data_IF_193704128938
#
_entry.id   IF_193704128938
#
_cell.length_a   1.000
_cell.length_b   1.000
_cell.length_c   1.000
_cell.angle_alpha   90.00
_cell.angle_beta   90.00
_cell.angle_gamma   90.00
#
_symmetry.space_group_name_H-M   'P 1'
#
loop_
_entity.id
_entity.type
_entity.pdbx_description
1 polymer ?
#
# COMPACT_ATOMS: atom_id res chain seq x y z
N UNK A 1 -19.50 53.11 -55.70
CA UNK A 1 -18.81 52.56 -54.71
C UNK A 1 -19.46 51.82 -53.89
N UNK A 2 -19.15 50.43 -53.93
CA UNK A 2 -19.53 49.40 -52.84
C UNK A 2 -19.15 49.38 -51.72
N UNK A 3 -19.14 49.26 -50.55
CA UNK A 3 -18.42 48.62 -49.54
C UNK A 3 -18.83 47.24 -48.84
N UNK A 4 -18.17 46.60 -49.08
CA UNK A 4 -18.45 45.25 -48.69
C UNK A 4 -18.05 45.45 -47.07
N UNK A 5 -18.94 44.74 -46.16
CA UNK A 5 -18.80 44.75 -44.85
C UNK A 5 -18.42 43.30 -44.44
N UNK A 6 -17.24 42.95 -43.93
CA UNK A 6 -16.67 41.88 -43.25
C UNK A 6 -17.07 41.32 -42.15
N UNK A 7 -17.60 40.43 -42.01
CA UNK A 7 -17.99 40.08 -40.52
C UNK A 7 -17.13 38.90 -39.94
N UNK A 8 -17.01 38.87 -39.40
CA UNK A 8 -15.58 38.62 -38.69
C UNK A 8 -16.32 37.83 -37.14
N UNK A 9 -16.22 36.33 -37.43
CA UNK A 9 -17.28 35.48 -36.58
C UNK A 9 -16.24 34.84 -35.44
N UNK A 10 -16.17 35.36 -34.47
CA UNK A 10 -15.61 35.15 -33.10
C UNK A 10 -15.93 33.78 -32.56
N UNK A 11 -15.31 32.81 -33.25
CA UNK A 11 -15.64 31.45 -32.35
C UNK A 11 -15.13 31.05 -30.61
N UNK A 12 -15.74 31.53 -29.83
CA UNK A 12 -15.60 31.17 -28.50
C UNK A 12 -15.00 30.12 -28.20
N UNK A 13 -14.81 29.36 -28.16
CA UNK A 13 -13.95 27.75 -27.57
C UNK A 13 -14.29 27.96 -26.37
N UNK A 14 -15.13 27.25 -25.91
CA UNK A 14 -15.64 27.39 -24.44
C UNK A 14 -14.38 25.76 -24.55
N UNK A 15 -13.53 25.91 -23.53
CA UNK A 15 -12.85 25.30 -23.26
C UNK A 15 -13.38 24.70 -21.83
N UNK A 16 -14.47 23.63 -21.41
CA UNK A 16 -14.55 23.51 -20.18
C UNK A 16 -13.08 21.97 -19.93
N UNK A 17 -12.60 23.03 -18.59
CA UNK A 17 -11.83 21.98 -17.79
C UNK A 17 -12.80 21.26 -16.88
N UNK A 18 -13.01 19.70 -17.82
CA UNK A 18 -13.26 18.81 -16.62
C UNK A 18 -11.86 18.78 -16.18
N UNK A 19 -12.68 19.47 -14.96
CA UNK A 19 -11.83 19.05 -13.54
C UNK A 19 -12.20 17.49 -13.07
N UNK A 20 -11.99 16.45 -13.57
CA UNK A 20 -12.34 15.42 -13.24
C UNK A 20 -11.77 14.86 -11.80
N UNK A 21 -12.17 14.70 -11.03
CA UNK A 21 -11.92 14.64 -9.62
C UNK A 21 -10.87 13.12 -9.76
N UNK A 22 -9.56 13.47 -9.91
CA UNK A 22 -9.18 12.23 -10.40
C UNK A 22 -8.72 11.65 -9.01
N UNK A 23 -9.09 10.67 -8.72
CA UNK A 23 -9.31 9.69 -7.94
C UNK A 23 -7.53 9.54 -7.66
N UNK A 24 -6.55 9.38 -6.92
CA UNK A 24 -5.22 9.07 -7.03
C UNK A 24 -4.95 8.07 -6.08
N UNK A 25 -3.66 7.37 -6.14
CA UNK A 25 -3.77 6.12 -5.28
C UNK A 25 -3.68 7.18 -3.70
N UNK A 26 -3.15 8.11 -3.75
CA UNK A 26 -2.84 8.77 -2.59
C UNK A 26 -4.39 9.04 -1.83
N UNK A 27 -5.39 8.54 -2.07
CA UNK A 27 -7.00 8.70 -1.68
C UNK A 27 -6.85 7.18 -0.84
N UNK A 28 -6.46 6.38 -1.77
CA UNK A 28 -6.50 5.26 -0.23
C UNK A 28 -5.38 5.18 0.90
N UNK A 29 -6.64 4.42 1.79
CA UNK A 29 -6.55 4.92 3.16
C UNK A 29 -4.73 4.73 3.85
N UNK A 30 -4.16 5.45 4.36
CA UNK A 30 -2.96 5.54 4.64
C UNK A 30 -1.95 4.69 3.51
N UNK A 31 -2.06 5.33 2.30
CA UNK A 31 -1.10 4.18 0.97
C UNK A 31 0.12 5.27 1.22
N UNK A 32 1.07 4.13 1.11
CA UNK A 32 2.69 4.31 1.04
C UNK A 32 3.13 3.63 -0.11
N UNK A 33 4.08 4.75 -1.10
CA UNK A 33 4.52 3.96 -1.97
C UNK A 33 6.41 3.88 -1.06
N UNK A 34 6.87 2.92 -1.31
CA UNK A 34 8.20 2.32 -1.07
C UNK A 34 9.52 2.20 -2.36
N UNK A 35 8.74 1.77 -3.04
CA UNK A 35 9.85 1.25 -4.47
C UNK A 35 8.81 2.00 -5.56
N UNK A 36 9.03 1.32 -7.24
CA UNK A 36 8.27 1.54 -8.30
C UNK A 36 7.51 0.18 -8.33
N UNK A 37 8.05 -1.34 -7.06
CA UNK A 37 7.46 -2.25 -7.36
C UNK A 37 6.48 -2.56 -6.09
N UNK A 38 6.75 -1.87 -4.88
CA UNK A 38 6.46 -2.34 -4.11
C UNK A 38 5.50 -1.01 -3.14
N UNK A 39 4.03 -1.04 -2.50
CA UNK A 39 3.67 -0.26 -1.88
C UNK A 39 2.77 -0.87 -0.73
N UNK A 40 2.01 -0.38 0.19
CA UNK A 40 1.21 -0.46 1.26
C UNK A 40 0.25 0.35 1.23
N UNK A 41 -1.37 0.07 2.05
CA UNK A 41 -2.18 0.89 2.13
C UNK A 41 -2.88 0.16 3.52
N UNK A 42 -4.13 0.87 3.63
CA UNK A 42 -5.81 0.45 4.16
C UNK A 42 -6.09 -0.35 2.65
N UNK A 43 -7.33 -0.87 3.21
CA UNK A 43 -8.73 -1.35 2.45
C UNK A 43 -8.97 -0.50 1.09
N UNK A 44 -8.13 -0.67 -0.41
CA UNK A 44 -8.71 0.14 -1.10
C UNK A 44 -10.20 -0.38 -1.83
N UNK A 45 -11.26 0.71 -2.15
CA UNK A 45 -12.37 0.42 -2.74
C UNK A 45 -12.41 -0.29 -3.69
N UNK A 46 -13.50 -0.93 -4.47
CA UNK A 46 -13.83 -1.23 -6.08
C UNK A 46 -13.20 -0.39 -7.82
N UNK A 47 -13.71 0.78 -7.25
CA UNK A 47 -12.73 1.50 -8.01
C UNK A 47 -11.28 2.09 -7.41
N UNK A 48 -11.07 2.30 -6.27
CA UNK A 48 -9.15 1.80 -6.17
C UNK A 48 -8.53 0.61 -6.74
N UNK A 49 -9.05 -0.29 -6.88
CA UNK A 49 -8.50 -1.40 -7.55
C UNK A 49 -8.49 -1.02 -8.81
N UNK A 50 -9.39 -0.99 -9.62
CA UNK A 50 -9.01 -0.52 -11.46
C UNK A 50 -8.17 0.85 -11.54
N UNK A 51 -7.44 1.61 -10.11
CA UNK A 51 -6.47 2.63 -10.42
C UNK A 51 -5.58 2.27 -10.45
N UNK A 52 -5.17 1.16 -9.20
CA UNK A 52 -4.21 0.39 -8.82
C UNK A 52 -3.63 -0.18 -10.13
N UNK A 53 -4.55 -1.15 -10.85
CA UNK A 53 -4.06 -1.57 -12.15
C UNK A 53 -4.11 -1.34 -13.11
N UNK A 54 -4.43 0.04 -13.36
CA UNK A 54 -4.25 1.23 -14.57
C UNK A 54 -2.21 1.95 -14.37
N UNK A 55 -2.11 1.57 -13.17
CA UNK A 55 -0.59 2.32 -12.47
C UNK A 55 -0.18 0.78 -12.71
N UNK A 56 -0.02 0.01 -12.98
CA UNK A 56 0.33 -1.21 -13.42
C UNK A 56 0.90 -2.00 -12.14
N UNK A 57 -0.16 -2.19 -11.24
CA UNK A 57 0.02 -3.46 -10.21
C UNK A 57 -0.83 -4.48 -11.11
N UNK A 58 0.08 -5.75 -10.75
CA UNK A 58 0.16 -7.05 -11.11
C UNK A 58 -0.62 -7.87 -9.68
N UNK A 59 -0.31 -7.65 -8.68
CA UNK A 59 -0.40 -8.38 -7.44
C UNK A 59 -1.13 -7.95 -5.66
N UNK A 60 -2.20 -7.87 -5.75
CA UNK A 60 -2.76 -7.75 -4.26
C UNK A 60 -2.84 -8.63 -3.26
N UNK A 61 -2.21 -8.22 -2.23
CA UNK A 61 -1.79 -8.97 -0.73
C UNK A 61 -2.62 -8.46 0.68
N UNK A 62 -3.64 -9.12 0.20
CA UNK A 62 -4.63 -8.67 1.61
C UNK A 62 -3.73 -9.31 2.66
N UNK A 63 -3.71 -8.92 3.86
CA UNK A 63 -3.47 -9.47 5.39
C UNK A 63 -4.44 -9.63 6.36
N UNK A 64 -5.74 -9.57 6.30
CA UNK A 64 -6.29 -9.27 7.18
C UNK A 64 -7.55 -10.10 6.66
N UNK A 65 -8.41 -9.98 7.58
CA UNK A 65 -9.72 -11.33 7.68
C UNK A 65 -10.90 -10.51 6.51
N UNK A 66 -11.17 -11.43 5.82
CA UNK A 66 -12.20 -10.53 5.14
C UNK A 66 -13.73 -10.19 5.73
N UNK A 67 -13.95 -10.55 6.55
CA UNK A 67 -14.89 -10.61 7.80
C UNK A 67 -15.55 -9.14 8.49
N UNK A 68 -14.06 -8.45 8.18
CA UNK A 68 -14.15 -7.06 9.28
C UNK A 68 -14.81 -6.07 8.22
N UNK A 69 -15.51 -5.01 8.87
CA UNK A 69 -16.13 -4.07 8.25
C UNK A 69 -15.64 -3.40 7.39
N UNK A 70 -14.72 -3.17 7.52
CA UNK A 70 -14.04 -2.55 5.91
C UNK A 70 -13.38 -3.40 4.41
N UNK A 71 -13.98 -4.48 4.94
CA UNK A 71 -13.76 -5.52 3.86
C UNK A 71 -14.62 -5.55 2.88
N UNK A 72 -14.82 -5.68 1.81
CA UNK A 72 -15.66 -5.78 0.58
C UNK A 72 -15.32 -7.65 0.35
N UNK A 73 -16.60 -8.29 0.16
CA UNK A 73 -16.69 -10.01 0.31
C UNK A 73 -16.59 -10.71 -0.64
N UNK A 74 -16.40 -9.62 -2.23
CA UNK A 74 -15.61 -10.55 -3.01
C UNK A 74 -14.44 -10.22 -4.18
N UNK A 75 -13.60 -9.38 -2.73
CA UNK A 75 -12.14 -8.47 -3.23
C UNK A 75 -11.55 -9.45 -3.82
N UNK A 76 -11.22 -10.83 -4.25
CA UNK A 76 -10.57 -11.85 -4.46
C UNK A 76 -11.18 -11.74 -6.02
N UNK A 77 -12.33 -11.81 -6.02
CA UNK A 77 -13.11 -12.27 -7.61
C UNK A 77 -12.93 -11.03 -8.51
N UNK A 78 -12.88 -9.66 -7.49
CA UNK A 78 -12.75 -8.07 -8.45
C UNK A 78 -11.07 -8.37 -8.97
N UNK A 79 -10.02 -8.14 -7.92
CA UNK A 79 -8.87 -8.47 -8.11
C UNK A 79 -8.53 -9.14 -9.38
N UNK A 80 -9.06 -10.38 -9.68
CA UNK A 80 -9.08 -11.64 -10.84
C UNK A 80 -9.35 -11.02 -12.18
N UNK A 81 -10.60 -10.38 -11.69
CA UNK A 81 -11.52 -9.82 -13.10
C UNK A 81 -10.63 -9.07 -13.49
N UNK A 82 -9.81 -7.90 -13.07
CA UNK A 82 -8.59 -6.71 -13.13
C UNK A 82 -7.69 -7.53 -13.92
N UNK A 83 -7.54 -8.66 -13.89
CA UNK A 83 -6.39 -9.92 -14.30
C UNK A 83 -5.26 -9.26 -13.48
N UNK A 84 -5.23 -9.39 -12.31
CA UNK A 84 -4.17 -8.89 -10.83
C UNK A 84 -4.45 -10.70 -10.18
N UNK A 85 -3.42 -11.00 -9.84
CA UNK A 85 -3.32 -11.66 -8.56
C UNK A 85 -3.53 -11.46 -7.25
N UNK A 86 -4.01 -12.25 -6.83
CA UNK A 86 -4.68 -12.06 -5.40
C UNK A 86 -3.86 -12.93 -4.18
N UNK A 87 -3.48 -12.59 -3.05
CA UNK A 87 -3.06 -13.32 -2.18
C UNK A 87 -3.73 -12.69 -0.68
N UNK A 88 -4.02 -13.95 -0.11
CA UNK A 88 -4.74 -13.65 1.26
C UNK A 88 -4.07 -14.31 2.40
N UNK A 89 -3.52 -13.62 3.57
CA UNK A 89 -2.91 -13.73 4.24
C UNK A 89 -3.59 -13.39 5.39
N UNK A 90 -4.78 -14.18 6.45
CA UNK A 90 -5.41 -13.98 7.49
C UNK A 90 -4.67 -13.38 8.80
N UNK A 91 -3.71 -12.13 9.10
CA UNK A 91 -3.19 -11.80 10.01
C UNK A 91 -3.74 -11.36 11.31
N UNK A 92 -3.87 -12.42 12.88
CA UNK A 92 -4.80 -12.23 13.81
C UNK A 92 -3.67 -11.10 14.47
N UNK A 93 -5.09 -9.42 14.72
CA UNK A 93 -4.08 -8.80 15.01
C UNK A 93 -3.47 -8.83 16.39
N UNK A 94 -4.26 -9.58 17.42
CA UNK A 94 -3.64 -9.31 18.64
C UNK A 94 -2.77 -10.85 18.96
N UNK A 95 -2.66 -11.63 17.60
CA UNK A 95 -1.36 -13.08 17.64
C UNK A 95 -0.52 -13.14 16.61
N UNK A 96 -0.35 -11.33 15.35
CA UNK A 96 0.70 -11.95 14.60
C UNK A 96 1.83 -12.69 14.78
N UNK A 97 2.04 -13.64 13.35
CA UNK A 97 2.98 -14.76 13.68
C UNK A 97 4.18 -14.58 12.97
N UNK A 98 4.98 -14.94 12.74
CA UNK A 98 6.87 -14.76 12.18
C UNK A 98 6.11 -15.76 10.81
N UNK A 99 5.39 -16.74 10.99
CA UNK A 99 4.91 -17.58 10.15
C UNK A 99 4.29 -16.47 8.72
N UNK A 100 3.57 -16.09 9.72
CA UNK A 100 2.59 -15.10 8.91
C UNK A 100 3.11 -14.17 7.78
N UNK A 101 4.24 -13.64 8.15
CA UNK A 101 5.06 -12.55 7.83
C UNK A 101 6.20 -13.19 6.63
N UNK A 102 7.07 -14.42 7.02
CA UNK A 102 7.41 -15.36 5.80
C UNK A 102 6.41 -15.79 4.94
N UNK A 103 5.27 -16.38 5.40
CA UNK A 103 4.56 -16.28 3.75
C UNK A 103 3.97 -15.29 2.69
N UNK A 104 3.89 -14.14 3.64
CA UNK A 104 4.49 -12.86 2.79
C UNK A 104 5.69 -12.92 2.15
N UNK A 105 6.29 -12.83 2.83
CA UNK A 105 7.96 -12.42 2.02
C UNK A 105 8.01 -13.77 1.32
N UNK A 106 7.79 -14.69 1.27
CA UNK A 106 7.61 -16.09 0.40
C UNK A 106 7.20 -15.45 -0.83
N UNK A 107 5.92 -14.82 -0.80
CA UNK A 107 4.99 -14.77 -2.22
C UNK A 107 5.46 -13.68 -2.72
N UNK A 108 6.33 -12.51 -2.21
CA UNK A 108 7.29 -11.59 -2.71
C UNK A 108 8.29 -12.06 -3.42
N UNK A 109 9.22 -12.88 -2.63
CA UNK A 109 10.53 -13.31 -3.29
C UNK A 109 9.94 -14.61 -4.37
N UNK A 110 8.92 -14.90 -4.68
CA UNK A 110 8.86 -15.89 -5.76
C UNK A 110 8.71 -15.02 -7.14
N UNK A 111 8.38 -13.72 -7.49
CA UNK A 111 8.15 -12.73 -8.39
C UNK A 111 8.86 -11.30 -7.53
N UNK A 112 10.36 -10.93 -7.33
CA UNK A 112 10.21 -9.82 -6.84
C UNK A 112 10.08 -8.38 -7.50
N UNK A 113 9.98 -8.93 -9.15
CA UNK A 113 9.78 -7.49 -9.90
C UNK A 113 8.32 -7.10 -9.87
N UNK A 114 7.52 -7.95 -9.61
CA UNK A 114 5.87 -7.73 -9.81
C UNK A 114 5.21 -6.47 -9.07
N UNK A 115 5.13 -5.54 -9.08
CA UNK A 115 4.46 -4.72 -9.02
C UNK A 115 3.15 -4.77 -7.80
N UNK A 116 3.49 -4.79 -6.14
CA UNK A 116 2.56 -5.42 -5.42
C UNK A 116 2.14 -4.36 -4.95
N UNK A 117 0.80 -4.29 -4.35
CA UNK A 117 0.24 -3.70 -3.15
C UNK A 117 -0.24 -4.54 -2.03
N UNK A 118 0.71 -4.52 -0.40
CA UNK A 118 -0.09 -4.93 0.47
C UNK A 118 -0.84 -4.12 1.12
N UNK A 119 -1.95 -4.87 1.84
CA UNK A 119 -3.04 -3.83 2.69
C UNK A 119 -3.65 -4.68 3.17
N UNK A 120 -4.56 -3.90 4.51
CA UNK A 120 -5.00 -4.70 5.64
C UNK A 120 -6.34 -3.97 5.64
N UNK A 121 -6.63 -3.47 6.45
CA UNK A 121 -7.95 -2.68 7.24
C UNK A 121 -7.49 -1.36 6.74
N UNK A 122 -6.29 -1.02 7.50
CA UNK A 122 -6.18 0.79 7.71
C UNK A 122 -4.12 0.78 7.54
N UNK A 123 -3.51 -0.10 6.96
CA UNK A 123 -2.36 0.26 6.74
C UNK A 123 -1.31 -0.21 7.95
N UNK A 124 -1.75 -0.42 9.16
CA UNK A 124 -0.94 -0.74 10.24
C UNK A 124 -0.43 -2.34 10.44
N UNK A 125 -0.74 -3.59 10.29
CA UNK A 125 -0.10 -4.48 9.72
C UNK A 125 0.78 -4.54 8.64
N UNK A 126 0.24 -3.88 7.34
CA UNK A 126 0.41 -4.03 6.30
C UNK A 126 2.39 -3.23 6.21
N UNK A 127 2.23 -1.90 6.44
CA UNK A 127 2.88 -1.14 7.41
C UNK A 127 4.27 -1.88 8.31
N UNK A 128 4.00 -2.50 8.90
CA UNK A 128 4.62 -3.43 9.96
C UNK A 128 5.66 -4.74 9.11
N UNK A 129 4.48 -5.39 8.11
CA UNK A 129 5.28 -6.12 7.11
C UNK A 129 5.92 -5.52 6.09
N UNK A 130 5.78 -4.40 5.53
CA UNK A 130 6.28 -3.86 4.94
C UNK A 130 7.92 -3.32 5.00
N UNK A 131 7.96 -2.60 6.69
CA UNK A 131 9.14 -2.40 7.41
C UNK A 131 9.54 -3.72 7.54
N UNK A 132 9.47 -4.71 8.08
CA UNK A 132 10.22 -6.20 8.06
C UNK A 132 10.52 -6.43 6.78
N UNK A 133 9.73 -6.32 5.50
CA UNK A 133 10.28 -6.90 4.26
C UNK A 133 11.16 -5.97 3.93
N UNK A 134 11.13 -4.77 3.66
CA UNK A 134 12.24 -4.06 3.33
C UNK A 134 13.53 -4.29 3.80
N UNK A 135 13.30 -4.10 5.71
CA UNK A 135 14.89 -4.26 6.32
C UNK A 135 15.61 -5.55 5.83
N UNK A 136 15.11 -6.66 5.52
CA UNK A 136 15.35 -7.94 5.10
C UNK A 136 15.87 -8.57 3.90
N UNK A 137 14.92 -8.23 3.47
CA UNK A 137 15.03 -8.02 1.60
C UNK A 137 15.25 -7.05 0.68
N UNK A 138 15.32 -5.95 0.98
CA UNK A 138 15.87 -4.51 0.28
C UNK A 138 16.77 -4.00 1.00
N UNK A 139 17.44 -4.22 1.76
CA UNK A 139 19.01 -3.37 2.34
C UNK A 139 18.31 -2.11 3.21
N UNK A 140 17.27 -1.87 3.05
CA UNK A 140 16.97 -0.91 3.77
C UNK A 140 16.87 -0.53 5.22
N UNK A 141 17.35 0.31 5.79
CA UNK A 141 18.13 0.84 7.03
C UNK A 141 16.56 0.77 8.00
N UNK A 142 17.03 -0.47 8.59
CA UNK A 142 15.87 0.12 10.20
C UNK A 142 15.20 1.15 10.23
N UNK A 143 16.52 2.58 10.54
CA UNK A 143 16.00 3.69 10.81
C UNK A 143 14.88 4.41 9.72
N UNK A 144 15.47 3.99 8.77
CA UNK A 144 14.45 4.50 7.39
C UNK A 144 13.13 4.01 7.01
N UNK A 145 12.98 2.11 6.90
CA UNK A 145 11.72 1.25 7.07
C UNK A 145 10.86 1.88 8.40
N UNK A 146 11.83 2.32 9.65
CA UNK A 146 10.87 2.72 10.58
C UNK A 146 10.22 4.13 10.22
N UNK A 147 10.92 4.53 10.13
CA UNK A 147 10.47 5.73 10.06
C UNK A 147 8.98 6.13 8.98
N UNK A 148 9.33 5.13 7.84
CA UNK A 148 7.88 5.14 7.08
C UNK A 148 6.72 4.40 7.72
N UNK A 149 6.82 3.23 8.40
CA UNK A 149 5.94 2.55 9.09
C UNK A 149 5.33 3.23 10.12
N UNK A 150 6.66 4.14 10.89
CA UNK A 150 5.77 5.47 11.94
C UNK A 150 4.98 6.68 11.32
N UNK A 151 5.11 6.70 10.18
CA UNK A 151 4.16 7.81 9.39
C UNK A 151 3.14 7.41 9.15
N UNK A 152 2.71 6.32 9.33
CA UNK A 152 1.28 5.21 9.45
C UNK A 152 0.77 5.35 10.82
N UNK A 153 1.70 4.69 11.87
CA UNK A 153 1.23 4.23 13.24
C UNK A 153 2.77 3.99 13.87
N UNK A 154 2.46 3.99 15.34
CA UNK A 154 3.38 3.71 16.21
C UNK A 154 3.03 1.59 16.82
N UNK A 155 3.99 1.31 16.42
CA UNK A 155 3.26 -0.47 17.26
C UNK A 155 3.21 -0.72 18.13
N UNK A 156 2.31 -1.41 18.82
CA UNK A 156 1.96 -1.60 20.22
C UNK A 156 2.96 -2.58 20.25
N UNK A 157 2.81 -2.72 21.60
CA UNK A 157 3.56 -3.72 22.54
C UNK A 157 3.73 -5.67 21.67
N UNK A 158 2.64 -5.94 21.07
CA UNK A 158 2.48 -6.82 20.58
C UNK A 158 3.06 -7.28 19.46
N UNK A 159 2.95 -6.26 18.34
CA UNK A 159 3.65 -5.65 16.84
C UNK A 159 5.24 -5.67 17.27
N UNK A 160 5.38 -4.54 18.53
CA UNK A 160 7.09 -4.69 18.60
C UNK A 160 7.68 -6.19 18.62
N UNK A 161 6.81 -6.65 19.54
CA UNK A 161 7.34 -8.26 20.06
C UNK A 161 7.85 -9.22 18.73
N UNK A 162 6.42 -9.21 17.64
CA UNK A 162 7.02 -9.92 16.33
C UNK A 162 8.11 -9.22 15.38
N UNK A 163 8.16 -7.56 15.52
CA UNK A 163 8.70 -7.05 14.75
C UNK A 163 10.70 -7.60 15.26
N UNK A 164 10.49 -7.38 16.87
CA UNK A 164 12.08 -7.51 17.22
C UNK A 164 12.41 -9.27 17.28
N UNK A 165 11.59 -10.38 17.66
CA UNK A 165 12.00 -11.34 17.27
C UNK A 165 12.34 -11.53 16.16
N UNK A 166 11.53 -11.38 14.71
CA UNK A 166 12.04 -11.78 13.19
C UNK A 166 12.85 -11.17 13.12
N UNK A 167 13.27 -9.49 13.48
CA UNK A 167 14.92 -8.78 12.66
C UNK A 167 16.12 -9.74 13.84
N UNK A 168 15.96 -10.17 15.18
CA UNK A 168 16.88 -11.13 15.81
C UNK A 168 17.06 -12.31 15.54
N UNK A 169 16.13 -12.86 14.76
CA UNK A 169 16.24 -14.47 14.17
C UNK A 169 16.96 -13.85 13.04
N UNK A 170 16.96 -12.73 12.47
CA UNK A 170 17.49 -12.71 10.58
C UNK A 170 18.84 -12.09 10.99
N UNK A 171 19.50 -11.77 12.62
CA UNK A 171 20.72 -11.37 13.17
C UNK A 171 20.59 -9.96 12.54
N UNK A 172 19.51 -9.01 12.55
CA UNK A 172 19.25 -7.87 12.32
C UNK A 172 19.27 -7.44 13.77
N UNK A 173 19.78 -5.62 14.11
CA UNK A 173 19.11 -4.94 15.61
C UNK A 173 18.01 -4.33 15.22
N UNK A 174 16.68 -4.65 16.23
CA UNK A 174 15.87 -3.41 15.80
C UNK A 174 15.79 -2.07 16.53
N UNK A 175 16.95 -1.98 17.18
CA UNK A 175 17.82 -0.17 17.40
C UNK A 175 18.83 0.16 16.92
N UNK A 176 18.13 1.58 16.40
CA UNK A 176 19.29 2.17 15.78
C UNK A 176 19.52 3.97 16.00
N UNK A 177 20.68 3.95 15.83
CA UNK A 177 20.52 6.09 16.38
C UNK A 177 19.47 6.76 16.26
N UNK A 178 18.60 7.17 17.20
CA UNK A 178 17.50 7.94 16.85
C UNK A 178 16.30 6.95 16.64
N UNK A 179 16.08 5.51 17.09
CA UNK A 179 15.11 5.49 17.17
C UNK A 179 14.75 4.68 18.13
N UNK A 180 13.58 5.27 18.34
CA UNK A 180 12.43 5.03 19.92
C UNK A 180 11.62 3.93 19.24
N UNK A 181 10.96 3.19 20.04
CA UNK A 181 9.75 2.31 20.29
C UNK A 181 9.08 2.84 20.84
N UNK A 182 9.20 3.90 22.19
CA UNK A 182 8.55 4.44 23.15
C UNK A 182 6.78 4.80 22.21
N UNK A 183 5.97 3.96 22.95
CA UNK A 183 4.44 4.81 22.46
C UNK A 183 4.12 6.04 23.02
N UNK A 184 3.73 7.03 22.17
CA UNK A 184 3.55 8.25 22.90
C UNK A 184 2.46 7.76 23.37
N UNK A 185 2.10 8.58 24.62
CA UNK A 185 0.73 8.52 25.43
C UNK A 185 0.04 9.69 24.77
#
# INVERSE_FOLDING_TARGET
MKILATMAAVLATLLYNFSADANELSDISNYREYSPTFSSSGQPTREQLQLLKDDGFERIVYIAFSNNGNAFADEDVAVKELGMDYVHIPVIWDQPTASDFYAFAGSMQREPDRKTLLHCQVNYRASAFSFLYRVLYEDVSVAEAKADMNSVWQPNETWQNLIFGILEENGKSPHCEGCSWAIDE
#
